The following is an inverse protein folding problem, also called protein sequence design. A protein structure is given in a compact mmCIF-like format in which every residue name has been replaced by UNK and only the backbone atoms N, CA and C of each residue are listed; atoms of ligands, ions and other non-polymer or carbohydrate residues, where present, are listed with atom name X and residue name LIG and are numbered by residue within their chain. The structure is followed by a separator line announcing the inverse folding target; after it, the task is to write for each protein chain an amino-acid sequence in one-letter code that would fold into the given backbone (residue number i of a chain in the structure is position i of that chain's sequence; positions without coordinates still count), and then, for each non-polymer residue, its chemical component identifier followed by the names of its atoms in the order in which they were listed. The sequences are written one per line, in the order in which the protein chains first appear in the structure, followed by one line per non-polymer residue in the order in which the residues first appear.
data_IF_948730875031
#
_entry.id   IF_948730875031
#
_cell.length_a   1.000
_cell.length_b   1.000
_cell.length_c   1.000
_cell.angle_alpha   90.00
_cell.angle_beta   90.00
_cell.angle_gamma   90.00
#
_symmetry.space_group_name_H-M   'P 1'
#
loop_
_entity.id
_entity.type
_entity.pdbx_description
1 polymer ?
#
# COMPACT_ATOMS: atom_id res chain seq x y z
N UNK A 1 -10.90 39.06 30.75
CA UNK A 1 -11.53 37.61 30.34
C UNK A 1 -11.22 37.87 28.76
N UNK A 2 -10.11 38.36 28.41
CA UNK A 2 -9.72 38.87 26.72
C UNK A 2 -9.30 37.55 26.25
N UNK A 3 -8.13 36.94 27.26
CA UNK A 3 -7.18 36.09 26.74
C UNK A 3 -7.70 34.01 26.60
N UNK A 4 -9.16 34.20 26.60
CA UNK A 4 -9.81 32.60 26.35
C UNK A 4 -10.43 32.96 25.53
N UNK A 5 -10.82 34.14 24.86
CA UNK A 5 -11.07 34.27 23.11
C UNK A 5 -10.78 34.01 22.01
N UNK A 6 -9.15 34.26 22.51
CA UNK A 6 -8.29 33.60 21.60
C UNK A 6 -8.11 32.04 21.55
N UNK A 7 -8.28 31.61 22.40
CA UNK A 7 -7.94 30.20 22.66
C UNK A 7 -8.65 28.94 21.21
N UNK A 8 -10.30 29.40 21.42
CA UNK A 8 -11.47 28.82 20.75
C UNK A 8 -11.09 28.99 19.06
N UNK A 9 -10.54 29.89 18.71
CA UNK A 9 -9.88 30.07 17.10
C UNK A 9 -8.80 29.53 16.83
N UNK A 10 -7.90 29.14 17.85
CA UNK A 10 -6.78 28.79 17.94
C UNK A 10 -6.63 26.95 17.79
N UNK A 11 -8.17 26.85 19.11
CA UNK A 11 -8.15 24.97 18.73
C UNK A 11 -9.13 24.96 17.51
N UNK A 12 -9.20 25.80 16.98
CA UNK A 12 -10.00 25.33 15.61
C UNK A 12 -9.59 25.22 14.76
N UNK A 13 -7.97 25.98 14.79
CA UNK A 13 -7.27 26.02 13.35
C UNK A 13 -6.00 25.09 13.71
N UNK A 14 -6.35 24.11 14.91
CA UNK A 14 -5.25 23.41 14.86
C UNK A 14 -5.73 21.69 14.64
N UNK A 15 -7.54 21.84 14.88
CA UNK A 15 -8.24 20.76 14.84
C UNK A 15 -8.17 20.19 13.16
N UNK A 16 -8.32 21.25 11.93
CA UNK A 16 -8.29 21.25 10.86
C UNK A 16 -7.08 20.78 10.21
N UNK A 17 -5.90 20.72 10.67
CA UNK A 17 -4.65 20.32 10.23
C UNK A 17 -4.57 18.41 10.64
N UNK A 18 -5.62 18.01 11.27
CA UNK A 18 -5.71 16.71 11.36
C UNK A 18 -6.39 15.69 10.30
N UNK A 19 -7.00 16.27 9.34
CA UNK A 19 -8.10 15.54 8.73
C UNK A 19 -7.82 15.38 7.25
N UNK A 20 -6.02 15.66 7.03
CA UNK A 20 -6.22 15.76 5.39
C UNK A 20 -5.29 14.53 5.56
N UNK A 21 -5.08 13.42 6.32
CA UNK A 21 -4.30 11.71 6.16
C UNK A 21 -5.61 11.28 6.12
N UNK A 22 -6.19 11.11 4.91
CA UNK A 22 -7.22 10.04 4.89
C UNK A 22 -6.04 9.10 3.86
N UNK A 23 -5.92 7.96 4.40
CA UNK A 23 -5.17 6.62 3.59
C UNK A 23 -5.92 6.32 2.73
N UNK A 24 -5.96 6.46 1.31
CA UNK A 24 -6.72 5.81 0.19
C UNK A 24 -7.44 4.40 1.01
N UNK A 25 -7.53 4.04 1.79
CA UNK A 25 -8.09 2.90 1.84
C UNK A 25 -8.75 1.95 0.83
N UNK A 26 -8.45 1.59 0.34
CA UNK A 26 -8.82 0.49 -0.82
C UNK A 26 -10.04 0.02 0.31
N UNK A 27 -11.27 0.54 0.29
CA UNK A 27 -12.75 -0.30 0.38
C UNK A 27 -12.91 -1.38 0.11
N UNK A 28 -12.43 -2.19 1.23
CA UNK A 28 -12.33 -3.64 1.45
C UNK A 28 -13.56 -3.85 1.20
N UNK A 29 -14.71 -3.64 1.22
CA UNK A 29 -16.22 -3.82 1.31
C UNK A 29 -16.69 -4.52 0.26
N UNK A 30 -15.84 -4.86 -1.01
CA UNK A 30 -16.33 -5.60 -2.18
C UNK A 30 -15.64 -7.16 -1.64
N UNK A 31 -16.99 -7.66 -2.59
CA UNK A 31 -16.45 -9.25 -2.12
C UNK A 31 -15.26 -9.56 -3.13
N UNK A 32 -14.93 -10.60 -1.80
CA UNK A 32 -13.02 -10.69 -2.27
C UNK A 32 -13.24 -12.06 -3.06
N UNK A 33 -12.38 -12.14 -3.73
CA UNK A 33 -12.28 -13.33 -4.98
C UNK A 33 -11.20 -14.00 -4.65
N UNK A 34 -10.96 -15.06 -4.43
CA UNK A 34 -9.64 -16.10 -4.55
C UNK A 34 -9.14 -15.93 -5.95
N UNK A 35 -7.80 -15.71 -6.32
CA UNK A 35 -6.89 -15.67 -6.93
C UNK A 35 -5.45 -16.30 -7.34
N UNK A 36 -5.25 -16.64 -8.23
CA UNK A 36 -3.67 -17.37 -8.45
C UNK A 36 -3.44 -16.28 -9.56
N UNK A 37 -2.02 -15.74 -8.79
CA UNK A 37 -1.04 -15.04 -10.21
C UNK A 37 0.08 -15.94 -10.49
N UNK A 38 -0.04 -16.33 -11.66
CA UNK A 38 1.57 -16.69 -12.23
C UNK A 38 2.24 -15.91 -13.40
N UNK A 39 3.53 -15.97 -13.57
CA UNK A 39 4.33 -14.75 -14.09
C UNK A 39 5.31 -15.71 -14.57
N UNK A 40 6.41 -14.51 -15.15
CA UNK A 40 7.96 -14.75 -15.45
C UNK A 40 8.72 -13.83 -15.34
N UNK A 41 9.84 -13.86 -14.32
CA UNK A 41 10.76 -12.70 -14.26
C UNK A 41 11.86 -12.88 -15.05
N UNK A 42 12.16 -11.97 -15.65
CA UNK A 42 13.26 -11.77 -16.47
C UNK A 42 14.20 -10.64 -16.41
N UNK A 43 15.49 -10.76 -16.93
CA UNK A 43 16.45 -9.43 -16.96
C UNK A 43 16.25 -8.51 -17.97
N UNK A 44 17.21 -7.64 -18.39
CA UNK A 44 17.32 -6.76 -19.81
C UNK A 44 17.14 -7.37 -20.98
N UNK A 45 18.49 -8.43 -20.79
CA UNK A 45 18.68 -9.44 -21.96
C UNK A 45 17.42 -10.48 -22.42
N UNK A 46 16.54 -10.79 -20.98
CA UNK A 46 15.47 -11.61 -21.46
C UNK A 46 15.34 -12.97 -21.01
N UNK A 47 16.75 -12.88 -20.25
CA UNK A 47 16.74 -13.90 -19.35
C UNK A 47 16.12 -14.53 -18.18
N UNK A 48 15.83 -15.44 -18.16
CA UNK A 48 15.28 -16.01 -16.47
C UNK A 48 15.35 -15.53 -15.51
N UNK A 49 15.47 -14.98 -14.29
CA UNK A 49 15.92 -14.78 -13.18
C UNK A 49 15.33 -15.73 -12.01
N UNK A 50 16.06 -17.08 -11.74
CA UNK A 50 15.80 -17.68 -10.59
C UNK A 50 16.81 -17.50 -9.34
N UNK A 51 15.82 -17.97 -8.52
CA UNK A 51 15.67 -17.20 -6.99
C UNK A 51 14.88 -16.16 -6.79
N UNK A 52 14.31 -15.03 -7.58
CA UNK A 52 13.61 -13.96 -7.20
C UNK A 52 12.50 -14.34 -6.13
N UNK A 53 12.57 -12.89 -5.49
CA UNK A 53 11.11 -13.15 -4.43
C UNK A 53 9.77 -12.20 -5.22
N UNK A 54 9.26 -13.03 -5.08
CA UNK A 54 7.57 -12.53 -5.49
C UNK A 54 6.81 -12.87 -4.31
N UNK A 55 6.29 -11.02 -3.96
CA UNK A 55 5.42 -10.63 -2.91
C UNK A 55 4.03 -10.04 -3.79
N UNK A 56 2.76 -10.91 -3.09
CA UNK A 56 1.42 -10.01 -3.66
C UNK A 56 0.53 -10.36 -2.03
N UNK A 57 1.08 -8.82 -1.39
CA UNK A 57 -0.15 -8.69 -0.52
C UNK A 57 1.06 -9.50 0.59
N UNK A 58 0.18 -10.36 1.48
CA UNK A 58 0.49 -11.30 2.81
C UNK A 58 1.44 -12.36 1.62
N UNK A 59 1.20 -12.64 0.85
CA UNK A 59 1.74 -13.99 -0.19
C UNK A 59 3.15 -14.12 -0.60
N UNK A 60 3.89 -14.81 -0.34
CA UNK A 60 5.31 -14.88 -1.36
C UNK A 60 5.41 -15.95 -1.67
N UNK A 61 6.59 -16.24 -2.69
CA UNK A 61 7.32 -17.04 -3.54
C UNK A 61 8.38 -17.08 -4.13
N UNK A 62 8.97 -17.70 -4.72
CA UNK A 62 10.55 -17.43 -5.42
C UNK A 62 10.63 -18.44 -6.19
N UNK A 63 11.16 -17.41 -7.67
CA UNK A 63 11.20 -18.23 -9.21
C UNK A 63 11.83 -19.14 -8.88
N UNK A 64 11.46 -20.44 -10.05
CA UNK A 64 11.81 -21.18 -10.65
C UNK A 64 13.39 -20.93 -11.49
N UNK A 65 14.24 -22.04 -11.87
CA UNK A 65 15.21 -21.96 -13.06
C UNK A 65 14.90 -21.35 -14.05
N UNK A 66 13.51 -21.40 -14.21
CA UNK A 66 13.01 -20.32 -15.63
C UNK A 66 12.52 -19.40 -15.25
N UNK A 67 12.56 -18.76 -14.37
CA UNK A 67 12.22 -17.70 -13.63
C UNK A 67 10.44 -17.56 -13.19
N UNK A 68 10.21 -19.00 -12.88
CA UNK A 68 8.52 -19.02 -13.30
C UNK A 68 7.99 -19.14 -11.58
N UNK A 69 6.60 -18.26 -11.70
CA UNK A 69 5.83 -18.19 -9.98
C UNK A 69 4.57 -18.38 -10.44
#
# INVERSE_FOLDING_TARGET
MQKLKLLIPLALLISAFFVACGEDGLSEDGPLADVSFAGRIIDEGGDAVEGALVKAGNESTITDKNGVF
#
